data_IF_852013031006
#
_entry.id   IF_852013031006
#
_cell.length_a   1.000
_cell.length_b   1.000
_cell.length_c   1.000
_cell.angle_alpha   90.00
_cell.angle_beta   90.00
_cell.angle_gamma   90.00
#
_symmetry.space_group_name_H-M   'P 1'
#
loop_
_entity.id
_entity.type
_entity.pdbx_description
1 polymer ?
#
# COMPACT_ATOMS: atom_id res chain seq x y z
N UNK A 1 5.42 -19.82 19.10
CA UNK A 1 4.71 -19.00 18.38
C UNK A 1 5.45 -18.18 17.07
N UNK A 2 4.93 -19.20 15.75
CA UNK A 2 5.50 -19.26 14.71
C UNK A 2 5.86 -17.40 14.29
N UNK A 3 7.14 -17.15 14.07
CA UNK A 3 7.02 -15.71 13.23
C UNK A 3 6.84 -15.24 11.76
N UNK A 4 6.12 -16.99 11.23
CA UNK A 4 6.33 -16.53 9.61
C UNK A 4 4.90 -16.34 8.98
N UNK A 5 4.02 -14.58 9.45
CA UNK A 5 3.06 -13.87 8.76
C UNK A 5 3.23 -12.61 8.24
N UNK A 6 4.09 -12.28 7.75
CA UNK A 6 4.28 -11.35 6.88
C UNK A 6 5.37 -11.08 5.83
N UNK A 7 5.18 -11.94 4.74
CA UNK A 7 5.38 -12.31 3.41
C UNK A 7 4.95 -11.46 2.41
N UNK A 8 3.72 -10.49 2.77
CA UNK A 8 3.12 -10.02 1.26
C UNK A 8 2.59 -8.20 1.88
N UNK A 9 3.81 -7.45 2.51
CA UNK A 9 3.97 -6.22 2.63
C UNK A 9 4.31 -5.72 1.42
N UNK A 10 4.22 -4.47 1.38
CA UNK A 10 4.53 -4.24 0.15
C UNK A 10 4.47 -2.28 0.06
N UNK A 11 5.72 -1.45 -0.41
CA UNK A 11 5.38 0.12 0.15
C UNK A 11 5.15 0.39 -1.00
N UNK A 12 4.19 1.81 -0.67
CA UNK A 12 3.63 2.73 -1.70
C UNK A 12 5.15 3.42 -2.69
N UNK A 13 6.37 3.75 -1.88
CA UNK A 13 7.68 4.12 -2.79
C UNK A 13 7.91 3.12 -3.45
N UNK A 14 7.68 1.91 -3.24
CA UNK A 14 8.52 1.01 -3.84
C UNK A 14 7.47 0.80 -5.63
N UNK A 15 6.18 0.78 -5.48
CA UNK A 15 5.46 0.32 -6.06
C UNK A 15 5.37 1.65 -7.44
N UNK A 16 5.46 3.26 -6.73
CA UNK A 16 5.72 4.46 -7.79
C UNK A 16 7.06 4.28 -8.25
N UNK A 17 7.92 3.92 -7.76
CA UNK A 17 9.94 3.94 -8.52
C UNK A 17 9.73 4.08 -9.95
N UNK A 18 9.97 5.39 -10.17
CA UNK A 18 10.39 5.62 -11.98
C UNK A 18 8.88 5.86 -12.18
N UNK A 19 8.00 5.92 -11.88
CA UNK A 19 6.55 6.34 -12.69
C UNK A 19 6.57 7.93 -12.37
N UNK A 20 6.10 8.53 -13.52
CA UNK A 20 5.63 9.64 -13.80
C UNK A 20 4.39 10.46 -12.62
N UNK A 21 4.26 11.84 -12.26
CA UNK A 21 3.41 12.07 -11.08
C UNK A 21 1.93 11.93 -10.84
N UNK A 22 1.63 11.70 -12.49
CA UNK A 22 0.00 11.51 -12.63
C UNK A 22 0.16 10.11 -12.75
N UNK A 23 1.10 9.39 -12.94
CA UNK A 23 0.66 7.92 -12.63
C UNK A 23 0.68 7.53 -10.90
N UNK A 24 1.78 8.05 -10.47
CA UNK A 24 1.44 8.06 -8.98
C UNK A 24 0.23 8.46 -8.20
N UNK A 25 -0.24 9.48 -8.54
CA UNK A 25 -1.94 9.53 -8.26
C UNK A 25 -2.73 8.92 -8.61
N UNK A 26 -2.73 8.23 -9.81
CA UNK A 26 -3.40 7.15 -9.99
C UNK A 26 -3.69 5.69 -9.41
N UNK A 27 -2.38 5.49 -9.26
CA UNK A 27 -2.16 4.53 -8.11
C UNK A 27 -2.64 4.56 -6.82
N UNK A 28 -2.22 5.90 -6.22
CA UNK A 28 -2.85 6.19 -5.14
C UNK A 28 -4.71 6.20 -4.75
N UNK A 29 -5.27 6.53 -6.14
CA UNK A 29 -6.73 6.47 -6.08
C UNK A 29 -6.71 4.91 -5.97
N UNK A 30 -6.45 3.99 -7.00
CA UNK A 30 -6.67 2.57 -7.08
C UNK A 30 -6.50 2.07 -5.68
N UNK A 31 -4.95 2.57 -5.21
CA UNK A 31 -5.05 1.43 -3.75
C UNK A 31 -6.45 2.08 -3.00
N UNK A 32 -6.57 3.31 -2.54
CA UNK A 32 -7.88 3.46 -1.51
C UNK A 32 -9.20 2.91 -2.14
N UNK A 33 -9.26 3.09 -3.71
CA UNK A 33 -10.81 2.15 -3.99
C UNK A 33 -10.62 0.76 -3.69
N UNK A 34 -9.02 -0.01 -3.71
CA UNK A 34 -9.25 -1.39 -3.27
C UNK A 34 -8.98 -1.33 -2.06
N UNK A 35 -9.04 -0.52 -1.19
CA UNK A 35 -8.89 -0.29 0.38
C UNK A 35 -10.50 -0.37 0.74
N UNK A 36 -11.17 0.60 0.06
CA UNK A 36 -12.78 0.86 0.36
C UNK A 36 -13.40 -0.66 0.12
N UNK A 37 -13.09 -1.36 -1.02
CA UNK A 37 -13.35 -2.61 -1.31
C UNK A 37 -13.02 -3.36 -0.36
N UNK A 38 -12.37 -3.53 1.04
CA UNK A 38 -12.36 -4.24 1.27
C UNK A 38 -11.08 -5.67 1.04
N UNK A 39 -9.94 -5.13 -0.23
CA UNK A 39 -9.49 -6.72 -0.68
C UNK A 39 -7.89 -6.51 -0.43
N UNK A 40 -7.69 -5.13 0.05
CA UNK A 40 -6.33 -4.45 0.65
C UNK A 40 -6.85 -3.87 2.18
N UNK A 41 -4.99 -3.71 2.84
CA UNK A 41 -5.41 -3.16 3.72
C UNK A 41 -4.28 -1.91 3.46
N UNK A 42 -4.14 -0.89 3.86
CA UNK A 42 -3.30 0.11 3.73
C UNK A 42 -3.39 1.13 4.95
N UNK A 43 -1.95 1.10 5.75
CA UNK A 43 -1.92 2.17 6.65
C UNK A 43 -0.32 2.72 6.91
N UNK A 44 -0.34 3.52 7.66
CA UNK A 44 0.56 4.73 7.57
C UNK A 44 0.87 5.21 9.25
N UNK A 45 2.53 5.11 9.39
CA UNK A 45 2.51 5.29 10.95
C UNK A 45 2.80 6.62 11.37
N UNK A 46 2.93 7.37 10.63
CA UNK A 46 3.33 8.97 10.90
C UNK A 46 2.49 9.88 9.54
N UNK A 47 2.07 11.05 9.92
CA UNK A 47 1.36 12.24 8.94
C UNK A 47 2.54 12.42 7.92
N UNK A 48 2.54 11.69 5.96
CA UNK A 48 3.01 12.27 5.21
C UNK A 48 4.32 10.75 5.48
N UNK A 49 4.29 10.53 6.14
CA UNK A 49 5.31 8.85 6.03
C UNK A 49 4.59 7.93 4.97
N UNK A 50 5.93 6.90 5.02
CA UNK A 50 5.46 5.71 4.48
C UNK A 50 3.97 5.08 4.49
N UNK A 51 3.53 4.60 3.35
CA UNK A 51 2.23 3.71 3.31
C UNK A 51 2.71 2.68 2.90
N UNK A 52 1.76 1.50 3.93
CA UNK A 52 2.29 0.50 3.89
C UNK A 52 0.82 -0.42 2.99
N UNK A 53 1.19 -1.25 2.33
CA UNK A 53 0.37 -2.31 1.28
C UNK A 53 0.06 -3.64 2.25
N UNK A 54 -0.89 -4.38 2.31
CA UNK A 54 -1.12 -5.78 2.48
C UNK A 54 -2.37 -6.71 2.51
N UNK A 55 -2.45 -7.53 1.82
CA UNK A 55 -3.81 -8.38 1.68
C UNK A 55 -4.28 -8.34 3.06
N UNK A 56 -5.83 -8.54 2.55
CA UNK A 56 -6.71 -8.69 3.98
C UNK A 56 -6.72 -10.18 4.12
N UNK A 57 -6.45 -10.73 4.85
CA UNK A 57 -6.79 -11.86 5.21
C UNK A 57 -7.79 -11.94 5.47
#
# INVERSE_FOLDING_TARGET
MNLWKFKEEITFSELIKGKPRAKIVEILFTLLFLHMQKKIYIYQKELFGEIFITKRC
#
